data_IF_570413829342
#
_entry.id   IF_570413829342
#
_cell.length_a   1.000
_cell.length_b   1.000
_cell.length_c   1.000
_cell.angle_alpha   90.00
_cell.angle_beta   90.00
_cell.angle_gamma   90.00
#
_symmetry.space_group_name_H-M   'P 1'
#
loop_
_entity.id
_entity.type
_entity.pdbx_description
1 polymer ?
#
# COMPACT_ATOMS: atom_id res chain seq x y z
N UNK A 1 6.31 14.91 3.42
CA UNK A 1 5.90 14.76 1.85
C UNK A 1 4.29 14.78 1.31
N UNK A 2 4.28 14.92 0.15
CA UNK A 2 2.87 14.63 -0.18
C UNK A 2 2.78 13.62 -1.63
N UNK A 3 2.47 11.88 -0.85
CA UNK A 3 2.11 11.46 -2.03
C UNK A 3 1.04 11.63 -3.26
N UNK A 4 1.47 11.80 -4.30
CA UNK A 4 0.51 11.88 -5.37
C UNK A 4 -0.11 10.57 -5.74
N UNK A 5 -1.34 9.91 -5.29
CA UNK A 5 -1.90 8.83 -5.89
C UNK A 5 -2.72 9.08 -7.19
N UNK A 6 -2.27 7.84 -7.94
CA UNK A 6 -3.51 7.97 -9.44
C UNK A 6 -3.76 6.74 -9.62
N UNK A 7 -4.95 6.51 -10.13
CA UNK A 7 -5.73 5.02 -10.52
C UNK A 7 -4.45 5.00 -11.71
N UNK A 8 -4.61 3.26 -11.49
CA UNK A 8 -3.73 2.47 -12.06
C UNK A 8 -4.39 1.07 -12.76
N UNK A 9 -4.47 0.60 -13.30
CA UNK A 9 -5.24 -0.54 -13.95
C UNK A 9 -5.60 -1.89 -13.38
N UNK A 10 -6.93 -2.31 -13.24
CA UNK A 10 -7.66 -3.05 -12.72
C UNK A 10 -7.51 -2.61 -11.50
N UNK A 11 -8.00 -1.73 -11.18
CA UNK A 11 -8.23 -1.62 -9.31
C UNK A 11 -7.24 -1.35 -8.56
N UNK A 12 -6.11 -1.26 -8.70
CA UNK A 12 -4.85 -0.88 -8.59
C UNK A 12 -4.24 0.94 -8.06
N UNK A 13 -3.49 1.44 -7.67
CA UNK A 13 -3.24 2.64 -7.76
C UNK A 13 -1.55 2.59 -7.91
N UNK A 14 -1.54 4.28 -8.53
CA UNK A 14 0.27 4.73 -8.34
C UNK A 14 0.25 6.06 -7.46
N UNK A 15 1.35 5.55 -6.76
CA UNK A 15 1.79 6.53 -5.49
C UNK A 15 3.19 7.49 -6.37
N UNK A 16 2.85 8.55 -6.32
CA UNK A 16 4.10 8.80 -7.29
C UNK A 16 4.71 10.48 -6.08
N UNK A 17 6.13 10.22 -5.74
CA UNK A 17 6.40 11.28 -5.16
C UNK A 17 7.26 12.65 -5.49
N UNK A 18 7.69 13.52 -5.16
CA UNK A 18 8.11 14.96 -6.11
C UNK A 18 9.35 14.22 -6.41
N UNK A 19 10.47 13.56 -6.38
CA UNK A 19 11.58 12.81 -6.02
C UNK A 19 11.49 12.12 -7.67
N UNK A 20 10.50 11.92 -8.12
CA UNK A 20 10.42 10.55 -9.48
C UNK A 20 10.18 9.12 -8.57
N UNK A 21 9.99 8.89 -7.42
CA UNK A 21 9.88 7.79 -6.70
C UNK A 21 8.64 7.04 -6.95
N UNK A 22 8.27 6.18 -7.63
CA UNK A 22 7.33 5.40 -7.82
C UNK A 22 7.24 3.82 -7.18
N UNK A 23 5.65 4.20 -6.51
CA UNK A 23 5.32 3.06 -5.78
C UNK A 23 3.56 2.43 -6.29
N UNK A 24 3.58 1.33 -6.77
CA UNK A 24 2.44 0.30 -7.22
C UNK A 24 1.74 0.04 -6.13
N UNK A 25 0.69 -0.11 -5.91
CA UNK A 25 -0.26 -0.68 -5.04
C UNK A 25 -1.63 -1.43 -5.26
N UNK A 26 -1.12 -3.03 -5.13
CA UNK A 26 -1.81 -4.15 -5.95
C UNK A 26 -3.19 -4.04 -5.55
N UNK A 27 -3.82 -4.04 -5.48
CA UNK A 27 -5.34 -4.84 -4.95
C UNK A 27 -5.33 -6.14 -4.88
N UNK A 28 -5.18 -6.97 -3.74
CA UNK A 28 -4.75 -8.75 -4.00
C UNK A 28 -6.07 -9.20 -3.21
N UNK A 29 -6.56 -10.21 -4.35
CA UNK A 29 -7.45 -10.99 -3.56
C UNK A 29 -7.18 -11.63 -2.18
N UNK A 30 -7.94 -11.96 -1.20
CA UNK A 30 -7.93 -12.84 -0.17
C UNK A 30 -8.05 -13.72 0.12
N UNK A 31 -8.13 -14.50 -1.03
CA UNK A 31 -7.97 -16.22 -0.85
C UNK A 31 -6.27 -16.49 -1.56
N UNK A 32 -5.59 -17.72 -0.77
CA UNK A 32 -4.91 -18.13 -1.04
C UNK A 32 -3.67 -17.60 -0.18
N UNK A 33 -3.44 -16.53 0.54
CA UNK A 33 -2.75 -15.42 1.09
C UNK A 33 -2.87 -16.06 2.48
N UNK A 34 -3.45 -16.56 3.41
CA UNK A 34 -3.60 -16.38 4.30
C UNK A 34 -4.30 -15.51 5.46
N UNK A 35 -4.32 -14.47 4.47
CA UNK A 35 -5.61 -13.63 5.11
C UNK A 35 -7.10 -13.07 5.03
N UNK A 36 -7.20 -14.43 4.97
CA UNK A 36 -9.02 -14.74 4.86
C UNK A 36 -9.70 -13.71 6.25
N UNK A 37 -10.48 -12.93 5.49
CA UNK A 37 -11.00 -12.14 6.73
C UNK A 37 -10.99 -10.81 6.33
N UNK A 38 -9.74 -10.31 5.67
CA UNK A 38 -9.73 -8.79 5.56
C UNK A 38 -10.20 -8.73 3.83
N UNK A 39 -11.32 -7.33 4.15
CA UNK A 39 -11.94 -6.98 3.43
C UNK A 39 -11.30 -6.47 2.10
N UNK A 40 -10.15 -5.37 2.23
CA UNK A 40 -9.16 -5.15 1.29
C UNK A 40 -7.97 -5.12 1.56
N UNK A 41 -7.16 -5.44 0.62
CA UNK A 41 -5.82 -5.97 1.30
C UNK A 41 -4.59 -5.59 -0.48
N UNK A 42 -4.39 -4.45 0.13
CA UNK A 42 -3.22 -4.30 -0.79
C UNK A 42 -1.48 -4.02 -0.87
N UNK A 43 -1.03 -4.36 -1.78
CA UNK A 43 0.74 -4.91 -1.97
C UNK A 43 0.70 -3.92 -2.26
N UNK A 44 2.32 -2.61 -1.33
CA UNK A 44 3.17 -1.54 -1.82
C UNK A 44 4.26 -2.44 -2.58
N UNK A 45 4.56 -2.03 -3.58
CA UNK A 45 6.14 -2.18 -4.93
C UNK A 45 6.82 -1.04 -5.00
N UNK A 46 7.68 -1.27 -4.83
CA UNK A 46 8.83 -0.52 -4.92
C UNK A 46 9.90 -1.08 -6.32
N UNK A 47 9.71 -0.50 -7.35
CA UNK A 47 11.19 -0.91 -8.15
C UNK A 47 10.67 -2.74 -8.27
N UNK A 48 9.49 -3.41 -8.49
CA UNK A 48 9.19 -4.42 -8.52
C UNK A 48 9.24 -5.27 -7.04
N UNK A 49 9.95 -4.97 -5.93
CA UNK A 49 10.19 -5.52 -4.80
C UNK A 49 8.71 -5.16 -3.79
N UNK A 50 8.64 -6.31 -2.95
CA UNK A 50 7.45 -5.64 -1.93
C UNK A 50 7.79 -4.89 -1.15
N UNK A 51 7.21 -3.47 -0.64
CA UNK A 51 8.07 -2.44 0.21
C UNK A 51 6.68 -2.55 1.17
N UNK A 52 5.71 -3.07 1.68
CA UNK A 52 4.64 -2.96 2.32
C UNK A 52 3.15 -3.38 2.14
N UNK A 53 2.79 -3.36 3.18
CA UNK A 53 0.92 -3.60 3.05
C UNK A 53 -0.04 -2.99 3.67
N UNK A 54 -1.00 -2.67 2.89
CA UNK A 54 -2.03 -2.14 3.66
C UNK A 54 -3.46 -2.58 3.70
N UNK A 55 -4.26 -2.95 4.92
CA UNK A 55 -5.07 -3.90 5.32
C UNK A 55 -6.36 -3.24 5.68
N UNK A 56 -7.21 -3.44 5.58
CA UNK A 56 -8.65 -3.13 6.40
C UNK A 56 -9.00 -4.03 6.80
N UNK A 57 -9.52 -3.69 8.35
CA UNK A 57 -10.39 -5.20 8.94
C UNK A 57 -11.56 -5.18 8.48
N UNK A 58 -12.45 -6.06 9.06
CA UNK A 58 -14.20 -6.64 8.50
C UNK A 58 -14.67 -6.08 10.07
N UNK A 59 -14.66 -4.80 10.28
CA UNK A 59 -15.54 -4.14 11.50
C UNK A 59 -16.03 -3.45 11.27
N UNK A 60 -17.13 -2.74 12.09
CA UNK A 60 -17.88 -1.54 12.30
C UNK A 60 -17.50 -0.33 12.00
N UNK A 61 -15.93 -0.81 12.95
CA UNK A 61 -15.69 0.77 12.21
C UNK A 61 -13.90 0.33 11.51
N UNK A 62 -13.85 0.11 10.57
CA UNK A 62 -12.31 -0.54 9.55
C UNK A 62 -11.68 0.04 10.92
N UNK A 63 -10.45 -0.42 11.26
CA UNK A 63 -9.01 -0.23 11.24
C UNK A 63 -8.05 -0.57 10.20
N UNK A 64 -7.73 0.34 9.32
CA UNK A 64 -6.53 0.22 8.37
C UNK A 64 -5.37 0.02 9.24
N UNK A 65 -4.71 -0.73 8.72
CA UNK A 65 -3.20 -1.19 9.04
C UNK A 65 -2.24 -0.82 7.87
N UNK A 66 -1.33 -0.21 7.79
CA UNK A 66 -0.04 -0.04 7.39
C UNK A 66 1.26 -0.79 7.79
N UNK A 67 1.53 -1.98 7.24
CA UNK A 67 2.66 -3.28 7.71
C UNK A 67 4.46 -2.55 7.22
N UNK A 68 5.05 -2.25 7.33
CA UNK A 68 6.15 -2.30 6.80
C UNK A 68 7.37 -3.28 7.01
N UNK A 69 7.41 -4.34 5.51
CA UNK A 69 8.04 -5.28 4.82
C UNK A 69 9.54 -5.14 4.51
N UNK A 70 9.98 -4.17 4.01
CA UNK A 70 10.77 -3.92 3.16
C UNK A 70 12.32 -3.59 4.08
N UNK A 71 13.40 -4.01 3.85
CA UNK A 71 14.60 -3.94 4.90
C UNK A 71 15.08 -2.05 4.43
N UNK A 72 15.75 -1.74 5.45
CA UNK A 72 15.87 -0.55 6.18
C UNK A 72 17.02 0.32 4.64
N UNK A 73 17.07 -0.42 3.68
CA UNK A 73 18.27 0.04 2.53
C UNK A 73 17.63 0.34 1.12
N UNK A 74 16.48 0.89 1.51
CA UNK A 74 15.53 1.40 0.36
C UNK A 74 15.09 2.97 0.22
N UNK A 75 15.34 3.67 -1.03
CA UNK A 75 14.50 4.91 -1.25
C UNK A 75 13.46 5.81 -0.69
N UNK A 76 12.26 4.13 -0.63
CA UNK A 76 11.41 4.16 0.29
C UNK A 76 11.75 3.82 1.38
N UNK A 77 10.64 4.28 2.73
CA UNK A 77 10.75 4.12 3.93
C UNK A 77 9.40 3.76 5.03
N UNK A 78 9.07 3.87 6.42
CA UNK A 78 8.24 3.07 6.61
C UNK A 78 7.22 4.49 6.47
N UNK A 79 8.20 5.74 7.06
CA UNK A 79 6.89 7.00 6.72
C UNK A 79 6.50 7.58 5.35
N UNK A 80 6.95 6.97 4.13
CA UNK A 80 6.60 7.19 2.91
C UNK A 80 5.15 6.37 2.95
N UNK A 81 5.32 5.06 3.71
CA UNK A 81 4.28 3.83 3.73
C UNK A 81 3.20 4.65 4.66
N UNK A 82 3.56 5.51 5.29
CA UNK A 82 2.01 5.83 6.55
C UNK A 82 1.64 7.41 5.48
N UNK A 83 2.44 7.97 4.91
CA UNK A 83 1.92 9.07 4.03
C UNK A 83 0.69 8.61 2.56
N UNK A 84 1.41 7.10 1.84
CA UNK A 84 0.65 6.73 1.56
C UNK A 84 -0.22 6.38 1.06
N UNK A 85 -0.65 5.49 2.97
CA UNK A 85 -1.96 5.13 3.50
C UNK A 85 -2.77 6.27 3.96
N UNK A 86 -2.28 7.04 4.76
CA UNK A 86 -2.79 8.42 4.17
C UNK A 86 -3.63 9.35 3.33
N UNK A 87 -3.26 9.05 1.93
CA UNK A 87 -3.17 9.41 0.80
C UNK A 87 -3.97 8.85 -0.08
N UNK A 88 -4.39 7.43 0.05
CA UNK A 88 -5.22 6.65 0.15
C UNK A 88 -7.07 6.67 0.71
N UNK A 89 -7.94 7.60 0.15
CA UNK A 89 -8.72 7.69 0.89
C UNK A 89 -10.04 6.43 0.54
N UNK A 90 -9.87 4.98 1.72
CA UNK A 90 -10.49 4.35 2.27
C UNK A 90 -11.96 4.83 1.94
#
# INVERSE_FOLDING_TARGET
MSWKIKDWVGGGFRAEREDGELVFIYKRPSWGTGMSGLKNFYELRSRGLLVGRISSENSWRPQVKAEWLAETDRPVNETDLIEITAALKF
#
